data_IF_355716032183
#
_entry.id   IF_355716032183
#
_cell.length_a   1.000
_cell.length_b   1.000
_cell.length_c   1.000
_cell.angle_alpha   90.00
_cell.angle_beta   90.00
_cell.angle_gamma   90.00
#
_symmetry.space_group_name_H-M   'P 1'
#
loop_
_entity.id
_entity.type
_entity.pdbx_description
1 polymer ?
#
# COMPACT_ATOMS: atom_id res chain seq x y z
N UNK A 1 19.80 10.83 23.89
CA UNK A 1 18.57 9.80 23.13
C UNK A 1 19.08 10.02 21.62
N UNK A 2 18.97 8.66 20.40
CA UNK A 2 19.16 9.04 19.13
C UNK A 2 18.23 10.02 18.51
N UNK A 3 18.52 10.60 17.74
CA UNK A 3 17.96 11.16 16.55
C UNK A 3 17.36 10.85 15.16
N UNK A 4 15.95 10.00 15.26
CA UNK A 4 15.49 9.75 13.83
C UNK A 4 14.34 10.72 13.53
N UNK A 5 15.31 10.63 11.95
CA UNK A 5 14.31 11.08 10.85
C UNK A 5 13.75 10.36 10.39
N UNK A 6 11.68 10.11 10.29
CA UNK A 6 11.56 9.74 8.97
C UNK A 6 11.34 10.60 8.34
N UNK A 7 11.17 9.98 6.70
CA UNK A 7 10.55 10.48 5.24
C UNK A 7 9.59 9.71 4.89
N UNK A 8 8.58 10.25 4.74
CA UNK A 8 7.29 9.39 4.32
C UNK A 8 6.71 10.15 3.65
N UNK A 9 5.93 9.35 2.06
CA UNK A 9 4.84 10.29 1.36
C UNK A 9 3.93 10.40 1.41
N UNK A 10 2.84 10.35 2.78
CA UNK A 10 1.54 10.20 3.05
C UNK A 10 1.52 10.27 4.27
N UNK A 11 0.48 11.22 4.81
CA UNK A 11 0.26 11.62 6.33
C UNK A 11 -0.05 10.41 7.03
N UNK A 12 0.23 9.73 8.19
CA UNK A 12 -0.23 8.49 8.91
C UNK A 12 -1.19 8.64 9.54
N UNK A 13 -2.38 9.62 9.30
CA UNK A 13 -3.00 9.60 9.98
C UNK A 13 -4.34 10.18 9.08
N UNK A 14 -5.61 9.99 8.72
CA UNK A 14 -6.26 8.85 9.98
C UNK A 14 -5.48 7.31 9.10
N UNK A 15 -6.53 5.98 10.42
CA UNK A 15 -5.51 5.00 9.98
C UNK A 15 -6.23 4.41 8.93
N UNK A 16 -6.25 5.00 7.66
CA UNK A 16 -6.98 4.27 6.65
C UNK A 16 -6.37 3.24 5.80
N UNK A 17 -5.40 3.30 6.02
CA UNK A 17 -4.42 2.16 5.21
C UNK A 17 -3.32 1.03 5.85
N UNK A 18 -3.72 0.16 5.53
CA UNK A 18 -2.26 -1.06 6.40
C UNK A 18 -1.05 -0.29 6.77
N UNK A 19 -0.44 0.26 5.58
CA UNK A 19 0.26 1.10 5.82
C UNK A 19 0.90 2.52 6.63
N UNK A 20 -0.24 3.11 6.92
CA UNK A 20 -0.41 4.39 7.83
C UNK A 20 -0.74 3.77 9.01
N UNK A 21 -1.39 2.48 9.46
CA UNK A 21 -1.69 1.68 10.74
C UNK A 21 -0.02 1.28 11.13
N UNK A 22 0.92 0.52 10.38
CA UNK A 22 2.23 -0.11 10.56
C UNK A 22 2.48 0.95 10.95
N UNK A 23 3.00 2.00 10.38
CA UNK A 23 3.72 3.29 10.49
C UNK A 23 3.66 4.08 12.03
N UNK A 24 2.42 4.34 12.15
CA UNK A 24 1.29 5.13 12.82
C UNK A 24 1.59 4.61 14.26
N UNK A 25 2.11 3.15 14.71
CA UNK A 25 2.09 2.30 15.67
C UNK A 25 3.28 2.11 16.10
N UNK A 26 4.45 2.14 15.14
CA UNK A 26 5.65 1.98 15.03
C UNK A 26 6.39 2.90 15.85
N UNK A 27 5.84 4.40 14.85
CA UNK A 27 6.52 6.06 15.89
C UNK A 27 5.27 6.11 16.90
N UNK A 28 4.64 5.41 17.46
CA UNK A 28 3.82 5.73 18.51
C UNK A 28 4.93 4.38 19.66
N UNK A 29 5.53 3.76 19.12
CA UNK A 29 6.40 3.10 20.28
C UNK A 29 7.56 4.19 20.21
N UNK A 30 8.22 4.27 19.27
CA UNK A 30 9.21 4.99 19.41
C UNK A 30 9.65 5.82 20.06
N UNK A 31 8.70 6.89 19.97
CA UNK A 31 8.65 8.16 20.11
C UNK A 31 8.79 8.64 21.82
N UNK A 32 8.82 7.71 22.41
CA UNK A 32 8.97 7.56 24.61
C UNK A 32 10.11 7.13 24.15
N UNK A 33 11.25 6.69 22.88
CA UNK A 33 12.48 5.89 22.85
C UNK A 33 13.53 6.43 22.63
N UNK A 34 13.55 7.63 21.61
CA UNK A 34 14.05 8.53 20.71
C UNK A 34 13.69 9.54 20.30
N UNK A 35 14.62 10.57 20.24
CA UNK A 35 14.11 11.90 19.74
C UNK A 35 13.63 11.73 18.29
N UNK A 36 12.51 11.76 17.70
CA UNK A 36 11.43 11.56 16.62
C UNK A 36 11.30 13.03 15.92
N UNK A 37 11.47 13.02 14.35
CA UNK A 37 11.01 13.90 13.91
C UNK A 37 10.89 13.32 12.33
N UNK A 38 9.52 13.89 12.25
CA UNK A 38 9.02 13.53 10.89
C UNK A 38 8.71 14.61 9.76
N UNK A 39 9.08 14.22 8.19
CA UNK A 39 9.50 14.84 7.30
C UNK A 39 8.27 14.68 6.30
N UNK A 40 7.52 15.31 5.55
CA UNK A 40 5.70 15.27 5.64
C UNK A 40 5.56 16.54 4.57
N UNK A 41 4.87 16.07 3.38
CA UNK A 41 4.24 16.99 2.20
C UNK A 41 2.88 17.29 1.95
N UNK A 42 2.32 17.50 2.91
CA UNK A 42 1.03 17.30 3.09
C UNK A 42 0.05 18.51 1.74
N UNK A 43 -0.53 17.32 0.98
CA UNK A 43 -1.19 18.56 0.13
C UNK A 43 -3.01 18.34 0.08
N UNK A 44 -3.49 19.34 -0.20
CA UNK A 44 -4.72 20.01 0.09
C UNK A 44 -5.49 19.72 1.61
N UNK A 45 -6.61 18.47 1.62
CA UNK A 45 -7.39 18.58 3.12
C UNK A 45 -6.23 17.70 3.92
N UNK A 46 -4.81 17.12 3.30
CA UNK A 46 -3.73 16.35 4.58
C UNK A 46 -3.34 17.22 5.58
N UNK A 47 -3.42 18.99 5.26
CA UNK A 47 -3.20 19.48 5.56
C UNK A 47 -3.89 19.70 7.35
N UNK A 48 -5.54 19.48 7.41
CA UNK A 48 -5.64 19.04 8.43
C UNK A 48 -5.55 17.79 9.61
N UNK A 49 -4.88 16.80 8.51
CA UNK A 49 -5.43 15.63 9.22
C UNK A 49 -3.29 15.52 9.90
N UNK A 50 -2.60 16.59 9.21
CA UNK A 50 -1.47 16.73 9.99
C UNK A 50 -1.71 17.50 11.18
N UNK A 51 -2.54 18.54 11.46
CA UNK A 51 -2.58 19.48 12.91
C UNK A 51 -3.51 18.04 13.82
N UNK A 52 -4.15 17.73 13.57
CA UNK A 52 -5.00 15.90 14.03
C UNK A 52 -3.73 15.17 14.49
N UNK A 53 -2.33 14.64 13.72
CA UNK A 53 -2.04 13.74 13.91
C UNK A 53 -0.65 14.89 15.36
N UNK A 54 -0.50 16.27 15.41
CA UNK A 54 0.31 16.66 16.17
C UNK A 54 -0.05 16.96 17.80
N UNK A 55 -1.54 17.04 17.67
CA UNK A 55 -2.18 16.94 18.63
C UNK A 55 -2.08 15.54 19.42
N UNK A 56 -1.91 14.50 18.85
CA UNK A 56 -1.55 13.02 19.20
C UNK A 56 -0.44 12.93 19.24
N UNK A 57 0.93 13.18 18.56
CA UNK A 57 2.54 13.13 19.02
C UNK A 57 2.88 14.34 19.23
N UNK A 58 2.54 15.51 20.62
CA UNK A 58 3.30 16.33 21.13
C UNK A 58 4.40 16.10 21.09
N UNK A 59 5.47 14.97 21.30
CA UNK A 59 6.59 14.77 21.32
C UNK A 59 7.47 14.61 20.30
N UNK A 60 6.75 14.47 19.32
CA UNK A 60 7.21 14.37 18.39
C UNK A 60 7.67 15.78 17.43
N UNK A 61 8.78 15.88 16.49
CA UNK A 61 8.96 17.26 15.83
C UNK A 61 8.78 17.07 13.94
N UNK A 62 7.82 17.91 13.54
CA UNK A 62 7.33 17.95 12.47
C UNK A 62 8.22 18.94 11.59
N UNK A 63 8.42 18.31 10.10
CA UNK A 63 9.40 19.07 8.84
C UNK A 63 8.18 19.10 8.23
N UNK A 64 7.64 20.36 8.30
CA UNK A 64 6.30 20.29 7.02
C UNK A 64 6.62 21.29 5.41
N UNK A 65 6.76 20.76 4.38
CA UNK A 65 6.92 21.27 2.99
C UNK A 65 5.64 21.75 2.61
N UNK A 66 5.33 22.86 2.29
CA UNK A 66 4.43 23.39 1.80
C UNK A 66 4.85 24.06 0.14
N UNK A 67 3.20 23.86 -0.65
CA UNK A 67 3.63 24.62 -2.04
C UNK A 67 4.05 26.22 -1.97
N UNK A 68 3.91 26.57 -1.08
CA UNK A 68 4.07 28.03 -1.22
C UNK A 68 5.82 28.24 -1.21
N UNK A 69 6.18 27.15 -0.52
CA UNK A 69 8.03 27.25 -1.09
C UNK A 69 7.91 26.46 -2.11
N UNK A 70 6.96 26.47 -3.35
CA UNK A 70 7.20 25.54 -4.38
C UNK A 70 7.07 26.51 -5.63
N UNK A 71 7.50 27.95 -5.89
CA UNK A 71 7.48 28.55 -6.38
C UNK A 71 7.69 28.15 -8.53
N UNK A 72 7.08 28.22 -9.02
CA UNK A 72 7.52 27.39 -10.53
C UNK A 72 8.45 28.37 -11.11
N UNK A 73 10.09 27.70 -11.11
CA UNK A 73 10.83 28.09 -11.76
C UNK A 73 10.79 27.96 -13.71
N UNK A 74 9.91 27.59 -13.64
CA UNK A 74 9.85 27.40 -15.48
C UNK A 74 8.56 28.07 -16.07
N UNK A 75 8.73 28.95 -17.13
CA UNK A 75 8.47 29.83 -18.25
C UNK A 75 7.43 28.73 -18.88
N UNK A 76 7.15 28.03 -18.29
CA UNK A 76 5.49 27.27 -19.28
C UNK A 76 4.42 28.25 -18.91
N UNK A 77 3.99 28.66 -20.39
CA UNK A 77 2.21 29.06 -20.16
C UNK A 77 1.65 28.46 -19.05
N UNK A 78 1.14 28.47 -17.84
CA UNK A 78 0.03 28.20 -17.53
C UNK A 78 -1.33 27.56 -18.04
N UNK A 79 -1.75 27.24 -19.36
CA UNK A 79 -2.63 27.25 -20.19
C UNK A 79 -1.53 25.82 -20.78
N UNK A 80 -0.93 25.79 -20.99
CA UNK A 80 -0.04 24.30 -21.18
C UNK A 80 -0.42 23.33 -20.53
N UNK A 81 0.17 23.43 -19.28
CA UNK A 81 -0.25 22.55 -18.17
C UNK A 81 -1.95 22.05 -18.23
N UNK A 82 -2.74 23.08 -17.79
CA UNK A 82 -4.44 23.26 -18.18
C UNK A 82 -5.04 22.34 -19.07
N UNK A 83 -4.33 22.70 -20.48
CA UNK A 83 -4.57 21.47 -21.57
C UNK A 83 -4.28 20.55 -21.51
N UNK A 84 -3.11 20.23 -20.77
CA UNK A 84 -2.63 18.83 -20.84
C UNK A 84 -3.21 18.17 -19.62
N UNK A 85 -3.48 19.13 -18.29
CA UNK A 85 -4.74 18.02 -17.35
C UNK A 85 -6.13 17.91 -18.13
N UNK A 86 -6.91 18.69 -18.91
CA UNK A 86 -8.12 18.79 -19.42
C UNK A 86 -7.62 17.96 -20.88
N UNK A 87 -6.95 17.33 -21.41
CA UNK A 87 -6.91 16.46 -22.86
C UNK A 87 -6.58 14.63 -21.64
N UNK A 88 -6.03 15.15 -20.85
CA UNK A 88 -5.76 13.57 -20.10
C UNK A 88 -6.70 13.67 -19.27
N UNK A 89 -7.78 14.35 -18.64
CA UNK A 89 -8.91 13.67 -18.51
C UNK A 89 -9.79 13.69 -18.69
N UNK A 90 -9.94 14.31 -20.02
CA UNK A 90 -11.06 14.34 -21.14
C UNK A 90 -10.70 12.84 -21.94
N UNK A 91 -9.90 12.31 -22.45
CA UNK A 91 -9.18 11.33 -22.92
C UNK A 91 -9.38 9.91 -21.87
N UNK A 92 -9.08 10.08 -20.80
CA UNK A 92 -9.29 9.22 -19.91
C UNK A 92 -10.94 9.17 -19.70
N UNK A 93 -11.63 10.03 -19.53
CA UNK A 93 -13.30 9.64 -19.09
C UNK A 93 -13.94 9.85 -20.64
N UNK A 94 -13.38 9.89 -21.97
CA UNK A 94 -13.98 9.38 -23.07
C UNK A 94 -13.36 7.91 -23.01
N UNK A 95 -12.38 7.05 -22.88
CA UNK A 95 -11.61 6.26 -23.05
C UNK A 95 -12.78 4.91 -21.74
N UNK A 96 -12.99 5.77 -20.53
CA UNK A 96 -13.60 4.67 -19.48
C UNK A 96 -15.11 4.96 -19.78
N UNK A 97 -15.91 5.79 -21.03
CA UNK A 97 -16.87 5.42 -21.37
C UNK A 97 -17.32 4.63 -22.57
N UNK A 98 -16.26 4.62 -23.60
CA UNK A 98 -16.18 3.34 -24.86
C UNK A 98 -15.74 2.18 -24.73
N UNK A 99 -15.26 1.80 -23.29
CA UNK A 99 -14.73 0.46 -23.38
C UNK A 99 -15.15 0.02 -21.82
N UNK A 100 -16.33 -0.95 -21.96
CA UNK A 100 -17.17 -2.10 -21.29
C UNK A 100 -15.65 -2.39 -20.67
N UNK A 101 -15.25 -3.29 -19.51
CA UNK A 101 -14.72 -4.16 -19.02
C UNK A 101 -14.38 -5.34 -19.69
N UNK A 102 -12.66 -4.47 -20.41
CA UNK A 102 -11.87 -5.29 -21.22
C UNK A 102 -10.20 -5.15 -20.31
N UNK A 103 -9.72 -6.37 -20.93
CA UNK A 103 -8.33 -6.79 -20.21
C UNK A 103 -7.56 -5.68 -19.94
N UNK A 104 -7.58 -4.66 -20.94
CA UNK A 104 -7.09 -3.50 -20.82
C UNK A 104 -6.80 -2.47 -19.74
N UNK A 105 -8.25 -2.05 -18.98
CA UNK A 105 -8.19 -1.53 -17.97
C UNK A 105 -7.85 -2.29 -16.76
N UNK A 106 -7.61 -3.15 -16.53
CA UNK A 106 -6.87 -4.01 -15.82
C UNK A 106 -5.16 -4.15 -15.92
N UNK A 107 -4.83 -3.83 -17.22
CA UNK A 107 -3.76 -3.78 -17.94
C UNK A 107 -2.84 -2.36 -17.38
N UNK A 108 -3.79 -1.31 -17.65
CA UNK A 108 -3.77 0.01 -17.40
C UNK A 108 -3.50 0.64 -15.66
N UNK A 109 -3.95 -0.07 -15.11
CA UNK A 109 -4.39 -0.27 -13.57
C UNK A 109 -2.58 -0.65 -12.62
N UNK A 110 -2.27 -1.44 -13.76
CA UNK A 110 -1.10 -2.30 -13.14
C UNK A 110 0.26 -1.38 -12.90
N UNK A 111 0.61 -1.71 -11.69
CA UNK A 111 2.21 -0.76 -11.64
C UNK A 111 3.32 -0.80 -12.37
N UNK A 112 3.62 -1.70 -13.02
CA UNK A 112 4.75 -2.21 -14.37
C UNK A 112 5.22 -0.22 -14.72
N UNK A 113 4.17 0.44 -15.53
CA UNK A 113 4.51 2.04 -15.46
C UNK A 113 4.76 2.44 -14.28
N UNK A 114 4.57 2.35 -13.34
CA UNK A 114 5.00 3.46 -11.91
C UNK A 114 5.51 3.07 -11.46
N UNK A 115 6.66 1.63 -11.52
CA UNK A 115 7.63 0.95 -11.19
C UNK A 115 8.84 1.91 -11.47
N UNK A 116 9.04 2.63 -12.25
CA UNK A 116 10.23 3.50 -12.85
C UNK A 116 10.61 4.61 -12.23
N UNK A 117 11.86 5.30 -11.92
CA UNK A 117 11.86 6.80 -11.38
C UNK A 117 11.11 7.67 -12.10
N UNK A 118 10.19 8.20 -10.84
CA UNK A 118 9.54 9.48 -11.12
C UNK A 118 10.18 10.71 -9.81
N UNK A 119 10.49 11.71 -10.82
CA UNK A 119 11.15 13.09 -10.06
C UNK A 119 10.48 13.60 -9.11
N UNK A 120 11.23 13.86 -7.95
CA UNK A 120 10.66 14.56 -7.43
C UNK A 120 10.68 15.83 -7.42
N UNK A 121 9.53 16.77 -7.15
CA UNK A 121 9.80 18.12 -6.95
C UNK A 121 11.40 19.02 -6.52
N UNK A 122 11.81 19.70 -7.83
CA UNK A 122 13.09 20.08 -7.04
C UNK A 122 13.16 20.93 -5.42
N UNK A 123 12.46 21.67 -5.29
CA UNK A 123 12.26 22.55 -3.90
C UNK A 123 12.30 21.76 -3.24
N UNK A 124 10.72 20.55 -2.91
CA UNK A 124 11.03 19.41 -1.94
C UNK A 124 11.81 18.63 -1.92
N UNK A 125 13.31 18.38 -3.06
CA UNK A 125 14.09 17.57 -2.67
C UNK A 125 15.24 18.19 -2.06
N UNK A 126 15.70 19.60 -2.33
CA UNK A 126 16.32 20.49 -1.52
C UNK A 126 16.04 20.55 -0.53
N UNK A 127 14.75 20.95 0.18
CA UNK A 127 14.20 20.76 1.32
C UNK A 127 14.45 19.11 2.03
N UNK A 128 14.07 17.94 1.70
CA UNK A 128 14.55 16.71 2.36
C UNK A 128 16.23 16.88 2.53
N UNK A 129 16.94 17.63 1.21
CA UNK A 129 18.62 17.70 1.52
C UNK A 129 19.03 18.23 2.74
N UNK A 130 18.14 19.47 3.05
CA UNK A 130 18.69 20.40 4.00
C UNK A 130 18.34 19.78 5.31
N UNK A 131 17.17 19.26 5.53
CA UNK A 131 17.07 18.68 6.64
C UNK A 131 17.44 17.68 7.11
N UNK A 132 17.56 16.94 5.84
CA UNK A 132 18.50 15.42 6.43
C UNK A 132 20.56 15.93 6.75
N UNK A 133 20.63 17.05 6.70
CA UNK A 133 22.07 17.50 7.34
C UNK A 133 21.94 17.75 8.22
N UNK A 134 20.83 18.27 8.94
CA UNK A 134 20.35 18.77 10.07
C UNK A 134 20.73 18.11 11.40
N UNK A 135 22.21 16.69 11.81
CA UNK A 135 22.20 16.32 12.94
C UNK A 135 21.25 14.97 13.28
N UNK A 136 21.07 14.12 12.26
CA UNK A 136 20.43 12.96 12.86
C UNK A 136 21.37 11.90 12.86
N UNK A 137 20.96 10.89 13.76
CA UNK A 137 22.01 9.57 13.95
C UNK A 137 21.43 8.72 12.41
N UNK A 138 19.69 8.49 12.72
CA UNK A 138 19.41 7.99 11.53
C UNK A 138 18.36 8.49 11.23
N UNK A 139 18.46 7.99 9.69
CA UNK A 139 17.22 8.58 8.54
C UNK A 139 16.90 7.18 7.69
N UNK A 140 15.50 6.98 8.03
CA UNK A 140 14.46 6.05 7.97
C UNK A 140 13.52 6.72 6.70
N UNK A 141 13.87 6.04 5.37
CA UNK A 141 12.49 6.72 4.28
C UNK A 141 11.74 4.93 4.23
N UNK A 142 10.44 5.54 3.69
CA UNK A 142 9.14 4.54 4.01
C UNK A 142 8.47 5.10 2.46
N UNK A 143 8.24 3.24 2.06
CA UNK A 143 7.50 2.87 0.97
C UNK A 143 8.02 3.66 -0.31
N UNK A 144 7.99 2.78 -1.44
CA UNK A 144 8.52 2.79 -2.63
C UNK A 144 8.47 4.13 -3.53
N UNK A 145 7.65 4.96 -3.68
CA UNK A 145 7.68 6.38 -4.38
C UNK A 145 8.82 7.38 -3.74
N UNK A 146 9.69 7.23 -2.57
CA UNK A 146 10.70 7.42 -1.92
C UNK A 146 11.63 6.97 -2.17
N UNK A 147 12.11 5.35 -2.86
CA UNK A 147 13.45 4.99 -2.95
C UNK A 147 14.43 5.33 -2.92
N UNK A 148 14.24 6.20 -4.32
CA UNK A 148 15.38 7.21 -5.00
C UNK A 148 15.82 8.62 -3.89
N UNK A 149 15.47 8.35 -2.57
CA UNK A 149 15.95 9.32 -1.90
C UNK A 149 17.64 8.50 -1.34
N UNK A 150 17.86 7.41 -1.43
CA UNK A 150 19.18 6.92 -0.93
C UNK A 150 20.74 7.38 -2.04
N UNK A 151 20.10 8.37 -2.67
CA UNK A 151 20.99 8.99 -3.54
C UNK A 151 21.30 10.43 -3.39
N UNK A 152 20.39 11.11 -2.49
CA UNK A 152 20.32 12.30 -1.72
C UNK A 152 20.84 12.34 -0.48
N UNK A 153 20.34 11.29 0.59
CA UNK A 153 20.73 11.28 1.90
C UNK A 153 22.16 11.85 2.23
N UNK A 154 22.51 12.27 3.25
CA UNK A 154 24.14 12.49 3.52
C UNK A 154 24.76 11.16 4.26
N UNK A 155 26.19 11.44 3.85
CA UNK A 155 27.34 10.17 3.91
C UNK A 155 27.05 10.04 5.60
N UNK A 156 27.71 9.15 6.53
CA UNK A 156 27.79 9.00 7.69
C UNK A 156 26.66 9.01 8.69
N UNK A 157 26.08 9.36 8.07
CA UNK A 157 24.65 8.71 8.48
C UNK A 157 23.55 7.19 8.35
N UNK A 158 23.51 6.81 9.75
CA UNK A 158 22.79 5.32 9.40
C UNK A 158 21.49 5.61 9.07
N UNK A 159 21.25 4.96 7.36
CA UNK A 159 20.24 5.41 6.62
C UNK A 159 19.65 3.58 5.97
N UNK A 160 17.85 3.58 6.75
CA UNK A 160 17.29 2.56 6.56
C UNK A 160 16.15 3.18 5.47
N UNK A 161 15.92 1.98 4.42
CA UNK A 161 14.82 2.03 3.68
C UNK A 161 13.83 1.17 4.29
N UNK A 162 12.52 1.19 4.42
CA UNK A 162 11.93 0.05 5.15
C UNK A 162 10.78 -0.10 3.68
N UNK A 163 10.88 -1.28 3.03
CA UNK A 163 10.49 -1.64 2.08
C UNK A 163 9.35 -2.53 2.17
N UNK A 164 8.04 -2.20 2.25
CA UNK A 164 6.60 -3.11 2.10
C UNK A 164 6.12 -3.70 1.38
N UNK A 165 6.58 -3.88 0.25
CA UNK A 165 6.41 -4.35 -1.45
C UNK A 165 6.86 -4.57 -1.88
N UNK A 166 8.26 -5.57 -1.72
CA UNK A 166 9.07 -5.60 -3.32
C UNK A 166 8.33 -5.06 -4.68
N UNK A 167 8.53 -4.66 -5.50
CA UNK A 167 7.84 -3.77 -6.63
C UNK A 167 7.87 -4.87 -7.97
N UNK A 168 9.28 -5.15 -7.72
CA UNK A 168 9.76 -6.12 -8.95
C UNK A 168 9.04 -8.02 -8.81
N UNK A 169 8.44 -8.28 -7.79
CA UNK A 169 8.20 -9.08 -7.44
C UNK A 169 6.40 -8.81 -7.67
N UNK A 170 5.93 -7.75 -7.21
CA UNK A 170 4.37 -7.29 -7.47
C UNK A 170 4.00 -7.62 -8.66
N UNK A 171 5.57 -6.36 -9.76
CA UNK A 171 5.06 -6.48 -11.69
C UNK A 171 5.42 -8.06 -12.04
N UNK A 172 6.44 -8.79 -11.63
CA UNK A 172 6.34 -10.19 -12.01
C UNK A 172 4.68 -10.88 -11.79
N UNK A 173 4.45 -10.93 -10.32
CA UNK A 173 3.03 -11.59 -10.08
C UNK A 173 2.10 -10.76 -11.56
N UNK A 174 2.28 -9.41 -11.53
CA UNK A 174 0.94 -8.65 -12.45
C UNK A 174 1.05 -9.30 -13.98
N UNK A 175 2.40 -9.57 -14.33
CA UNK A 175 2.63 -9.98 -15.78
C UNK A 175 2.02 -11.26 -15.70
N UNK A 176 2.34 -12.27 -14.85
CA UNK A 176 1.67 -13.94 -15.22
C UNK A 176 0.46 -14.00 -15.48
N UNK A 177 -0.67 -12.61 -14.76
CA UNK A 177 -2.17 -12.49 -15.63
C UNK A 177 -2.53 -12.06 -16.27
N UNK A 178 -1.34 -11.40 -17.31
CA UNK A 178 -1.57 -11.12 -18.98
C UNK A 178 -1.72 -12.53 -19.60
N UNK A 179 -2.63 -12.64 -20.94
CA UNK A 179 -2.68 -13.59 -21.82
C UNK A 179 -1.70 -13.32 -22.77
N UNK A 180 -0.64 -12.07 -22.96
CA UNK A 180 0.65 -12.34 -23.67
C UNK A 180 0.72 -10.36 -22.87
N UNK A 181 2.30 -10.78 -22.55
CA UNK A 181 3.38 -9.73 -22.49
C UNK A 181 3.71 -8.97 -23.58
N UNK A 182 3.50 -7.62 -23.71
CA UNK A 182 4.38 -6.95 -24.81
C UNK A 182 5.84 -6.98 -24.51
N UNK A 183 6.50 -6.14 -25.34
CA UNK A 183 8.19 -6.41 -25.57
C UNK A 183 8.40 -4.85 -24.58
N UNK A 184 7.51 -3.85 -24.69
CA UNK A 184 7.49 -2.65 -23.92
C UNK A 184 7.20 -2.97 -22.80
N UNK A 185 6.30 -3.95 -21.79
CA UNK A 185 6.08 -4.42 -20.43
C UNK A 185 7.22 -4.99 -19.85
N UNK A 186 7.47 -5.64 -21.00
CA UNK A 186 9.17 -6.46 -20.89
C UNK A 186 10.22 -5.42 -20.41
N UNK A 187 10.02 -4.30 -21.40
CA UNK A 187 11.00 -3.17 -21.33
C UNK A 187 11.20 -2.64 -19.93
N UNK A 188 10.12 -2.66 -19.84
CA UNK A 188 9.46 -1.39 -18.06
C UNK A 188 10.10 -2.41 -16.97
N UNK A 189 9.71 -3.27 -17.40
CA UNK A 189 10.00 -4.62 -15.89
C UNK A 189 11.45 -4.56 -15.85
N UNK A 190 11.93 -4.51 -16.97
CA UNK A 190 13.57 -4.39 -16.22
C UNK A 190 14.29 -3.54 -15.95
N UNK A 191 14.03 -2.37 -16.63
CA UNK A 191 14.12 -1.20 -16.46
C UNK A 191 13.79 -0.77 -14.94
N UNK A 192 12.06 -1.32 -14.37
CA UNK A 192 11.71 -1.31 -12.74
C UNK A 192 13.04 -1.70 -12.08
N UNK A 193 12.98 -3.17 -12.39
CA UNK A 193 13.81 -3.80 -11.59
C UNK A 193 15.34 -3.40 -11.56
N UNK A 194 15.95 -2.51 -12.56
CA UNK A 194 17.04 -2.46 -12.21
C UNK A 194 17.39 -1.57 -11.20
N UNK A 195 16.46 -0.28 -11.37
CA UNK A 195 16.19 0.86 -10.64
C UNK A 195 16.15 0.37 -9.04
N UNK A 196 15.23 -0.63 -8.82
CA UNK A 196 14.79 -0.86 -7.39
C UNK A 196 16.21 -1.60 -6.85
N UNK A 197 17.19 -2.42 -7.40
CA UNK A 197 18.09 -2.74 -7.20
C UNK A 197 19.06 -1.50 -7.30
N UNK A 198 19.13 -1.20 -7.81
CA UNK A 198 20.22 0.10 -7.71
C UNK A 198 19.80 1.49 -6.72
N UNK A 199 18.59 1.84 -6.25
CA UNK A 199 17.73 2.38 -5.80
C UNK A 199 18.28 1.76 -3.86
N UNK A 200 18.24 0.78 -3.83
CA UNK A 200 18.28 -0.41 -2.47
C UNK A 200 19.60 -0.25 -2.29
N UNK A 201 20.56 -0.28 -3.13
CA UNK A 201 22.22 -0.34 -2.70
C UNK A 201 22.69 0.90 -2.26
N UNK A 202 21.78 2.33 -2.76
CA UNK A 202 22.14 3.38 -1.58
C UNK A 202 22.13 3.49 0.03
N UNK A 203 21.00 2.46 0.57
CA UNK A 203 20.73 2.55 1.44
C UNK A 203 21.78 1.33 2.93
N UNK A 204 22.21 2.30 3.89
CA UNK A 204 22.76 0.91 4.45
C UNK A 204 21.75 -0.21 5.57
N UNK A 205 20.71 -0.11 5.29
CA UNK A 205 20.18 -1.13 5.89
C UNK A 205 18.39 -1.09 5.09
N UNK A 206 18.18 -2.06 4.66
CA UNK A 206 17.03 -1.97 4.01
C UNK A 206 16.16 -3.34 5.05
N UNK A 207 14.67 -2.63 5.73
CA UNK A 207 13.77 -3.23 6.50
C UNK A 207 12.73 -3.70 5.73
N UNK A 208 12.40 -5.30 5.30
CA UNK A 208 10.93 -5.99 5.20
C UNK A 208 10.34 -6.34 5.81
N UNK A 209 9.15 -7.10 5.81
CA UNK A 209 7.94 -7.10 6.51
C UNK A 209 7.82 -8.45 7.01
N UNK A 210 8.39 -9.26 5.77
CA UNK A 210 8.65 -11.01 6.06
C UNK A 210 9.56 -11.71 6.36
N UNK A 211 9.90 -12.58 6.59
CA UNK A 211 11.22 -13.53 6.44
C UNK A 211 11.07 -14.19 4.62
N UNK A 212 10.42 -14.27 4.11
CA UNK A 212 9.99 -14.34 2.91
C UNK A 212 10.05 -13.14 1.59
N UNK A 213 10.29 -12.20 1.76
CA UNK A 213 10.62 -10.72 1.18
C UNK A 213 11.93 -10.65 1.79
N UNK A 214 12.42 -11.22 3.16
CA UNK A 214 13.68 -11.00 2.93
C UNK A 214 14.61 -12.13 2.33
N UNK A 215 14.13 -13.35 2.12
CA UNK A 215 14.95 -14.00 1.70
C UNK A 215 15.19 -13.83 0.16
N UNK A 216 14.14 -13.44 -0.28
CA UNK A 216 14.05 -12.85 -1.46
C UNK A 216 14.97 -11.67 -2.17
N UNK A 217 15.00 -10.68 -1.61
CA UNK A 217 16.13 -9.67 -1.11
C UNK A 217 17.24 -9.52 -1.10
N UNK A 218 17.86 -11.15 -0.23
CA UNK A 218 19.36 -11.47 0.20
C UNK A 218 19.69 -12.14 -1.62
N UNK A 219 18.70 -12.65 -2.32
CA UNK A 219 18.61 -13.52 -3.22
C UNK A 219 19.33 -12.17 -4.54
N UNK A 220 18.75 -10.88 -4.31
CA UNK A 220 18.61 -9.95 -5.26
C UNK A 220 19.58 -9.38 -5.21
N UNK A 221 19.60 -8.41 -3.78
CA UNK A 221 21.12 -7.65 -3.62
C UNK A 221 22.39 -7.89 -3.19
N UNK A 222 22.03 -9.02 -2.75
CA UNK A 222 23.79 -9.92 -2.36
C UNK A 222 23.88 -10.01 -0.70
N UNK A 223 23.40 -9.24 -0.31
CA UNK A 223 24.15 -8.95 1.11
C UNK A 223 23.16 -9.12 2.24
N UNK A 224 23.40 -10.18 2.79
CA UNK A 224 22.78 -10.66 3.66
C UNK A 224 22.71 -9.60 5.00
N UNK A 225 23.54 -9.29 5.63
CA UNK A 225 23.67 -8.64 6.69
C UNK A 225 23.06 -6.81 7.02
N UNK A 226 22.52 -6.61 5.36
CA UNK A 226 22.32 -4.80 5.07
C UNK A 226 20.51 -5.15 5.71
N UNK A 227 20.45 -6.30 5.37
CA UNK A 227 18.66 -7.00 4.95
C UNK A 227 17.95 -7.82 6.78
N UNK A 228 16.94 -6.41 7.04
CA UNK A 228 16.27 -7.28 8.32
C UNK A 228 15.04 -7.30 8.54
N UNK A 229 14.52 -7.69 9.47
CA UNK A 229 12.57 -8.35 9.18
C UNK A 229 12.64 -7.29 10.36
N UNK A 230 10.96 -6.78 9.75
CA UNK A 230 10.58 -5.88 10.74
C UNK A 230 9.12 -6.02 10.52
N UNK A 231 8.61 -6.84 11.08
CA UNK A 231 6.68 -7.21 10.77
C UNK A 231 5.81 -6.30 11.75
N UNK A 232 5.26 -5.79 10.76
CA UNK A 232 3.75 -4.96 10.74
C UNK A 232 3.30 -5.13 12.17
N UNK A 233 2.89 -4.59 12.94
CA UNK A 233 2.28 -4.71 14.28
C UNK A 233 0.87 -3.98 14.30
N UNK A 234 -0.01 -4.50 14.47
CA UNK A 234 -1.75 -3.88 14.69
C UNK A 234 -1.73 -4.39 16.49
N UNK A 235 -2.18 -2.66 17.57
CA UNK A 235 -2.71 -3.41 18.49
C UNK A 235 -4.00 -4.96 18.56
N UNK A 236 -3.89 -5.08 19.86
CA UNK A 236 -4.53 -6.19 20.18
C UNK A 236 -5.65 -5.35 21.14
N UNK A 237 -7.29 -5.22 20.31
CA UNK A 237 -8.31 -4.41 20.82
C UNK A 237 -9.19 -5.62 21.51
N UNK A 238 -9.16 -5.17 22.89
CA UNK A 238 -9.94 -5.60 24.20
C UNK A 238 -11.22 -5.61 23.73
N UNK A 239 -11.61 -4.70 23.05
CA UNK A 239 -13.31 -4.33 22.67
C UNK A 239 -13.73 -5.27 22.51
N UNK A 240 -13.57 -6.75 22.09
CA UNK A 240 -14.19 -7.91 21.43
C UNK A 240 -14.20 -8.84 22.53
N UNK A 241 -14.59 -9.16 23.63
CA UNK A 241 -14.29 -10.49 24.13
C UNK A 241 -15.56 -11.38 23.98
N UNK A 242 -16.45 -11.02 23.48
CA UNK A 242 -17.43 -11.90 22.39
C UNK A 242 -16.96 -12.00 20.64
N UNK A 243 -16.69 -13.61 20.47
CA UNK A 243 -16.58 -13.73 19.49
C UNK A 243 -18.25 -13.67 19.11
N UNK A 244 -18.33 -13.03 17.82
CA UNK A 244 -19.93 -13.46 17.18
C UNK A 244 -19.72 -14.30 16.39
N UNK A 245 -20.32 -15.38 16.11
CA UNK A 245 -20.70 -16.25 15.38
C UNK A 245 -21.66 -15.93 14.46
N UNK A 246 -21.11 -15.74 13.19
CA UNK A 246 -21.38 -15.05 12.29
C UNK A 246 -23.12 -15.91 11.92
N UNK A 247 -23.98 -14.79 11.78
CA UNK A 247 -25.17 -15.46 11.07
C UNK A 247 -25.58 -15.31 9.60
N UNK A 248 -25.40 -16.44 8.75
CA UNK A 248 -25.19 -16.74 7.70
C UNK A 248 -23.95 -16.08 7.34
N UNK A 249 -23.39 -16.35 5.32
CA UNK A 249 -22.24 -16.01 5.16
C UNK A 249 -22.09 -14.92 4.78
N UNK A 250 -21.56 -13.66 5.41
CA UNK A 250 -21.10 -12.10 5.34
C UNK A 250 -19.70 -12.82 5.24
N UNK A 251 -19.03 -12.40 3.82
CA UNK A 251 -17.62 -12.44 3.52
C UNK A 251 -17.35 -10.87 3.51
N UNK A 252 -16.57 -10.30 3.93
CA UNK A 252 -16.11 -8.87 4.18
C UNK A 252 -14.20 -9.25 3.24
N UNK A 253 -14.15 -8.43 2.19
CA UNK A 253 -12.80 -7.42 2.05
C UNK A 253 -12.45 -6.34 2.47
N UNK A 254 -11.50 -5.80 2.97
CA UNK A 254 -10.94 -4.90 3.56
C UNK A 254 -9.44 -4.49 2.30
N UNK A 255 -9.76 -3.49 1.52
CA UNK A 255 -9.05 -2.72 0.96
C UNK A 255 -9.51 -1.42 0.02
N UNK A 256 -8.50 -0.75 -0.72
CA UNK A 256 -9.15 0.44 -1.41
C UNK A 256 -8.94 -0.33 -3.00
N UNK A 257 -10.05 0.49 -3.62
CA UNK A 257 -9.86 -0.10 -5.40
C UNK A 257 -8.14 0.62 -6.02
N UNK A 258 -7.83 1.65 -4.96
CA UNK A 258 -6.54 2.39 -6.11
C UNK A 258 -5.42 1.13 -5.80
N UNK A 259 -5.77 0.61 -5.18
CA UNK A 259 -4.17 -0.37 -4.92
C UNK A 259 -4.31 -2.08 -5.68
N UNK A 260 -3.81 -1.98 -6.86
CA UNK A 260 -4.04 -2.95 -7.48
C UNK A 260 -4.39 -4.41 -7.65
N UNK A 261 -3.48 -5.36 -5.91
CA UNK A 261 -3.71 -6.41 -5.70
C UNK A 261 -5.03 -6.24 -5.07
N UNK A 262 -5.96 -5.32 -4.72
CA UNK A 262 -7.28 -5.04 -3.99
C UNK A 262 -8.24 -5.40 -5.65
N UNK A 263 -8.10 -4.28 -6.16
CA UNK A 263 -8.71 -4.48 -7.75
C UNK A 263 -8.86 -5.84 -8.40
N UNK A 264 -7.81 -6.19 -8.53
CA UNK A 264 -7.90 -7.74 -8.73
C UNK A 264 -8.00 -8.87 -8.02
N UNK A 265 -8.32 -8.95 -6.63
CA UNK A 265 -8.73 -9.69 -6.00
C UNK A 265 -10.43 -9.62 -5.75
N UNK A 266 -10.82 -8.60 -5.54
CA UNK A 266 -12.13 -8.38 -5.70
C UNK A 266 -13.04 -9.10 -7.43
N UNK A 267 -11.97 -8.75 -8.49
CA UNK A 267 -12.77 -9.11 -9.27
C UNK A 267 -12.36 -10.41 -9.73
N UNK A 268 -11.84 -11.08 -8.76
CA UNK A 268 -11.36 -12.26 -9.50
C UNK A 268 -12.56 -13.40 -8.40
N UNK A 269 -12.97 -12.68 -7.62
CA UNK A 269 -13.77 -13.59 -6.27
C UNK A 269 -14.84 -13.45 -7.34
N UNK A 270 -15.39 -12.09 -7.83
CA UNK A 270 -17.06 -11.42 -8.20
C UNK A 270 -16.94 -12.84 -9.68
N UNK A 271 -16.01 -12.90 -10.26
CA UNK A 271 -16.19 -13.43 -11.81
C UNK A 271 -16.01 -14.71 -11.53
N UNK A 272 -15.14 -15.59 -10.48
CA UNK A 272 -14.71 -17.43 -10.30
C UNK A 272 -15.41 -18.06 -9.20
N UNK A 273 -15.22 -17.21 -8.16
CA UNK A 273 -15.35 -17.43 -6.80
C UNK A 273 -16.97 -17.18 -6.96
N UNK A 274 -17.71 -16.68 -6.65
CA UNK A 274 -19.15 -16.17 -6.34
C UNK A 274 -20.22 -17.04 -7.40
N UNK A 275 -19.59 -17.19 -8.63
CA UNK A 275 -20.51 -18.34 -9.48
C UNK A 275 -20.87 -19.73 -8.76
N UNK A 276 -19.37 -19.96 -8.65
CA UNK A 276 -19.18 -21.23 -8.12
C UNK A 276 -20.31 -21.69 -6.55
N UNK A 277 -19.90 -20.63 -5.61
CA UNK A 277 -20.31 -20.52 -4.21
C UNK A 277 -22.22 -20.50 -4.64
N UNK A 278 -22.54 -19.96 -5.43
CA UNK A 278 -23.97 -19.82 -6.06
C UNK A 278 -24.60 -21.41 -6.78
N UNK A 279 -23.57 -21.94 -7.90
CA UNK A 279 -23.87 -23.18 -7.91
C UNK A 279 -23.72 -24.29 -7.35
N UNK A 280 -23.20 -24.23 -5.61
CA UNK A 280 -23.04 -24.82 -4.74
C UNK A 280 -24.35 -24.88 -3.65
N UNK A 281 -25.09 -23.85 -3.79
CA UNK A 281 -26.43 -23.31 -3.04
C UNK A 281 -26.25 -22.45 -2.26
N UNK A 282 -24.83 -21.62 -1.97
CA UNK A 282 -24.43 -20.92 -0.70
C UNK A 282 -25.48 -19.13 -1.06
N UNK A 283 -25.71 -19.09 0.01
CA UNK A 283 -26.51 -17.47 0.12
C UNK A 283 -25.36 -16.73 0.79
N UNK A 284 -24.83 -15.74 0.31
CA UNK A 284 -23.99 -14.81 0.95
C UNK A 284 -23.90 -13.67 0.62
N UNK A 285 -23.65 -12.55 1.40
CA UNK A 285 -23.52 -11.37 1.20
C UNK A 285 -21.65 -11.21 0.82
N UNK A 286 -21.08 -10.05 -0.42
CA UNK A 286 -20.05 -10.07 -0.17
C UNK A 286 -19.48 -8.47 -0.21
N UNK A 287 -18.98 -7.90 1.27
CA UNK A 287 -18.81 -6.43 1.34
C UNK A 287 -17.77 -6.20 1.08
N UNK A 288 -17.29 -5.32 0.56
CA UNK A 288 -15.83 -4.48 0.41
C UNK A 288 -15.97 -3.05 1.41
N UNK A 289 -15.16 -3.12 2.11
CA UNK A 289 -15.07 -1.98 2.67
C UNK A 289 -13.56 -1.02 2.51
N UNK A 290 -13.85 0.11 2.01
CA UNK A 290 -12.74 1.07 1.26
C UNK A 290 -13.32 1.73 0.70
N UNK A 291 -12.33 2.78 -0.08
CA UNK A 291 -12.88 3.48 -1.36
C UNK A 291 -12.81 3.05 -2.71
N UNK A 292 -14.20 2.64 -3.72
CA UNK A 292 -14.74 2.04 -4.26
C UNK A 292 -15.51 2.77 -4.79
N UNK A 293 -15.27 3.27 -6.17
CA UNK A 293 -15.92 4.37 -6.98
C UNK A 293 -15.93 4.40 -8.62
N UNK A 294 -15.05 3.51 -8.80
CA UNK A 294 -15.02 3.52 -10.63
C UNK A 294 -16.47 3.03 -11.71
N UNK A 295 -16.33 3.40 -12.41
CA UNK A 295 -17.75 2.53 -13.32
C UNK A 295 -17.84 1.00 -13.07
N UNK A 296 -16.25 0.85 -13.53
CA UNK A 296 -16.05 -0.71 -13.53
C UNK A 296 -16.29 -1.33 -12.51
N UNK A 297 -16.54 -0.79 -10.86
CA UNK A 297 -16.89 -1.41 -10.20
C UNK A 297 -18.53 -1.62 -10.17
N UNK A 298 -19.05 -0.82 -10.60
CA UNK A 298 -20.64 -0.76 -10.67
C UNK A 298 -21.04 -1.68 -11.51
N UNK A 299 -20.36 -2.17 -12.66
CA UNK A 299 -20.73 -2.98 -14.16
C UNK A 299 -20.42 -4.30 -13.11
N UNK A 300 -19.60 -4.38 -12.19
CA UNK A 300 -19.13 -5.88 -11.48
C UNK A 300 -20.12 -5.77 -10.69
N UNK A 301 -20.79 -5.20 -9.43
CA UNK A 301 -21.99 -5.36 -8.88
C UNK A 301 -23.01 -5.99 -9.98
N UNK A 302 -23.30 -5.42 -11.02
CA UNK A 302 -24.13 -6.46 -12.12
C UNK A 302 -24.19 -7.82 -12.17
N UNK A 303 -23.12 -7.72 -12.44
CA UNK A 303 -22.57 -9.56 -12.33
C UNK A 303 -22.29 -10.33 -11.33
N UNK A 304 -22.34 -9.63 -9.97
CA UNK A 304 -22.42 -10.14 -8.87
C UNK A 304 -23.18 -9.66 -7.92
N UNK A 305 -24.31 -10.01 -7.98
CA UNK A 305 -25.17 -9.36 -7.29
C UNK A 305 -25.08 -9.03 -5.59
N UNK A 306 -23.98 -10.03 -5.35
CA UNK A 306 -23.97 -9.91 -3.49
C UNK A 306 -22.83 -9.48 -3.15
N UNK A 307 -22.27 -8.45 -4.37
CA UNK A 307 -21.40 -7.20 -4.02
C UNK A 307 -21.89 -6.48 -3.08
N UNK A 308 -21.31 -6.02 -2.19
CA UNK A 308 -21.88 -4.58 -1.73
C UNK A 308 -20.43 -3.29 -1.39
N UNK A 309 -20.30 -2.63 -1.72
CA UNK A 309 -19.70 -1.23 -1.55
C UNK A 309 -20.16 -0.63 -0.30
N UNK A 310 -19.07 -1.26 0.26
CA UNK A 310 -19.91 -0.41 1.79
C UNK A 310 -18.82 0.90 2.23
N UNK A 311 -17.44 1.08 1.74
CA UNK A 311 -17.46 2.52 1.89
C UNK A 311 -16.27 2.34 3.17
N UNK A 312 -16.05 3.61 3.37
CA UNK A 312 -15.06 3.72 5.07
C UNK A 312 -15.78 3.06 5.82
N UNK A 313 -15.26 2.38 6.99
CA UNK A 313 -15.65 1.67 8.44
C UNK A 313 -14.88 2.15 9.28
N UNK A 314 -15.37 3.36 10.50
CA UNK A 314 -14.94 4.06 11.37
C UNK A 314 -14.00 2.87 12.34
N UNK A 315 -15.43 1.75 12.68
CA UNK A 315 -14.38 0.90 13.27
C UNK A 315 -14.60 -0.99 13.19
N UNK A 316 -13.29 -0.41 12.58
CA UNK A 316 -13.36 -1.94 11.24
C UNK A 316 -13.10 -3.03 12.19
N UNK A 317 -13.08 -2.97 13.60
CA UNK A 317 -12.86 -4.06 14.33
C UNK A 317 -14.28 -5.02 14.73
N UNK A 318 -14.71 -4.08 14.94
CA UNK A 318 -16.26 -4.27 15.20
C UNK A 318 -16.95 -4.79 14.46
N UNK A 319 -16.96 -4.16 12.51
CA UNK A 319 -17.72 -4.31 11.54
C UNK A 319 -16.42 -5.39 10.98
N UNK A 320 -16.01 -5.87 11.26
CA UNK A 320 -15.26 -7.39 11.06
C UNK A 320 -16.02 -8.61 12.06
N UNK A 321 -16.25 -8.46 13.18
CA UNK A 321 -16.81 -9.42 14.02
C UNK A 321 -18.26 -9.85 13.61
N UNK A 322 -18.02 -10.95 13.41
CA UNK A 322 -19.16 -11.51 12.74
C UNK A 322 -19.03 -12.24 11.60
N UNK A 323 -18.26 -11.60 10.70
CA UNK A 323 -17.97 -11.77 9.33
C UNK A 323 -16.86 -12.70 9.00
N UNK A 324 -16.80 -13.47 7.85
CA UNK A 324 -15.72 -14.02 7.46
C UNK A 324 -14.69 -13.14 6.51
N UNK A 325 -13.67 -13.02 7.05
CA UNK A 325 -12.79 -12.10 6.20
C UNK A 325 -11.88 -12.91 4.88
N UNK A 326 -12.12 -12.42 3.70
CA UNK A 326 -11.57 -12.96 2.48
C UNK A 326 -10.27 -12.26 2.10
N UNK A 327 -9.51 -12.77 1.84
CA UNK A 327 -8.11 -12.44 1.46
C UNK A 327 -8.03 -12.93 0.08
N UNK A 328 -8.63 -12.88 -0.84
CA UNK A 328 -8.42 -13.22 -2.20
C UNK A 328 -7.58 -12.81 -2.43
N UNK A 329 -6.53 -12.93 -2.53
CA UNK A 329 -5.11 -11.47 -3.04
C UNK A 329 -3.98 -12.49 -3.79
N UNK A 330 -3.69 -12.59 -4.71
CA UNK A 330 -2.71 -13.59 -5.87
C UNK A 330 -1.66 -12.54 -5.99
N UNK A 331 -1.75 -11.34 -5.86
CA UNK A 331 -0.28 -10.33 -6.37
C UNK A 331 0.40 -9.84 -5.26
N UNK A 332 1.51 -9.32 -5.40
CA UNK A 332 2.32 -8.48 -4.37
C UNK A 332 3.02 -9.34 -3.84
N UNK A 333 3.87 -8.80 -2.53
CA UNK A 333 4.54 -9.14 -1.67
C UNK A 333 4.74 -8.30 -0.06
N UNK A 334 4.77 -8.63 0.42
CA UNK A 334 4.67 -7.98 1.63
C UNK A 334 3.76 -8.98 2.92
N UNK A 335 3.61 -8.11 3.73
CA UNK A 335 2.59 -8.40 4.94
C UNK A 335 1.34 -7.99 4.51
N UNK A 336 0.07 -8.95 4.70
CA UNK A 336 -1.21 -8.91 4.27
C UNK A 336 -1.78 -7.93 5.54
N UNK A 337 -1.77 -6.60 5.85
CA UNK A 337 -2.42 -6.21 7.53
C UNK A 337 -4.27 -6.55 7.58
N UNK A 338 -4.65 -6.84 6.41
CA UNK A 338 -6.00 -7.18 6.16
C UNK A 338 -6.25 -8.68 7.17
N UNK A 339 -5.00 -9.91 7.09
CA UNK A 339 -5.74 -10.64 7.89
C UNK A 339 -5.18 -10.41 9.53
N UNK A 340 -3.94 -9.43 9.59
CA UNK A 340 -3.97 -8.86 10.94
C UNK A 340 -5.13 -8.09 11.63
N UNK A 341 -5.79 -7.65 10.76
CA UNK A 341 -7.02 -6.89 11.10
C UNK A 341 -8.75 -8.24 11.22
N UNK A 342 -8.25 -9.00 10.72
CA UNK A 342 -9.15 -10.18 11.05
C UNK A 342 -8.62 -10.79 12.03
N UNK A 343 -7.69 -11.32 12.72
CA UNK A 343 -6.73 -11.45 14.01
C UNK A 343 -7.14 -10.59 14.79
N UNK A 344 -7.12 -9.50 15.17
CA UNK A 344 -7.09 -8.87 15.74
C UNK A 344 -8.56 -8.28 16.54
N UNK A 345 -9.38 -8.83 15.09
CA UNK A 345 -10.84 -8.64 15.29
C UNK A 345 -11.65 -9.46 15.90
N UNK A 346 -10.60 -10.82 16.00
CA UNK A 346 -11.28 -12.02 16.19
C UNK A 346 -12.27 -12.64 15.19
N UNK A 347 -12.29 -12.41 13.41
CA UNK A 347 -12.43 -12.45 12.83
C UNK A 347 -12.18 -13.62 11.75
N UNK A 348 -13.01 -15.00 12.04
CA UNK A 348 -12.39 -16.35 10.91
C UNK A 348 -11.99 -15.85 9.37
N UNK A 349 -10.69 -15.90 8.85
CA UNK A 349 -10.32 -15.66 7.68
C UNK A 349 -10.44 -16.79 6.30
N UNK A 350 -10.61 -16.76 5.21
CA UNK A 350 -10.15 -17.35 4.00
C UNK A 350 -9.42 -16.33 3.13
N UNK A 351 -8.01 -17.39 2.93
CA UNK A 351 -7.09 -16.74 2.25
C UNK A 351 -6.26 -17.31 0.97
N UNK A 352 -5.49 -17.04 0.17
CA UNK A 352 -5.02 -17.42 -0.73
C UNK A 352 -3.41 -18.04 -0.41
N UNK A 353 -3.00 -19.05 -0.76
CA UNK A 353 -1.39 -19.43 -0.29
C UNK A 353 -0.59 -17.86 -0.51
N UNK A 354 -1.19 -17.04 -1.23
CA UNK A 354 -0.29 -15.87 -1.50
C UNK A 354 -0.95 -14.66 -0.68
N UNK A 355 -1.78 -14.86 -0.40
CA UNK A 355 -2.16 -13.90 0.46
C UNK A 355 -1.58 -14.29 1.80
N UNK A 356 -1.93 -15.56 2.62
CA UNK A 356 -1.23 -15.79 3.84
C UNK A 356 0.72 -15.37 3.78
N UNK A 357 1.05 -15.62 2.60
CA UNK A 357 2.43 -15.66 2.84
C UNK A 357 3.34 -14.49 3.61
N UNK A 358 4.36 -15.00 4.14
CA UNK A 358 5.11 -14.13 5.05
C UNK A 358 4.26 -14.31 6.57
N UNK A 359 3.09 -14.87 7.07
CA UNK A 359 2.44 -14.93 8.12
C UNK A 359 2.73 -16.44 8.40
N UNK A 360 3.33 -16.47 9.88
CA UNK A 360 3.33 -17.72 9.94
C UNK A 360 1.82 -18.41 10.83
N UNK A 361 1.30 -18.89 9.79
CA UNK A 361 -0.21 -19.93 10.23
C UNK A 361 0.47 -21.20 9.75
N UNK A 362 -0.96 -22.09 11.13
CA UNK A 362 -1.05 -23.64 10.97
C UNK A 362 -2.43 -23.36 10.42
N UNK A 363 -2.06 -24.87 9.58
CA UNK A 363 -2.94 -25.12 8.03
C UNK A 363 -4.23 -25.58 8.90
N UNK A 364 -4.94 -25.88 10.56
CA UNK A 364 -5.80 -26.24 10.82
C UNK A 364 -6.56 -24.93 11.72
N UNK A 365 -5.98 -24.58 11.98
CA UNK A 365 -7.04 -22.68 12.42
C UNK A 365 -7.14 -21.69 11.28
N UNK A 366 -6.61 -22.06 10.00
CA UNK A 366 -7.45 -21.45 8.70
C UNK A 366 -7.67 -21.96 7.70
N UNK A 367 -8.52 -21.67 7.10
CA UNK A 367 -9.31 -22.07 5.70
C UNK A 367 -8.29 -22.06 4.68
N UNK A 368 -7.63 -22.37 3.97
CA UNK A 368 -7.06 -21.56 2.70
C UNK A 368 -7.98 -22.30 1.56
N UNK A 369 -8.19 -21.30 0.67
CA UNK A 369 -8.78 -21.50 -0.94
C UNK A 369 -7.75 -22.37 -1.61
N UNK A 370 -7.91 -23.63 -2.15
CA UNK A 370 -7.15 -24.15 -3.44
C UNK A 370 -7.53 -23.91 -4.35
N UNK A 371 -6.47 -23.11 -5.32
CA UNK A 371 -6.27 -21.99 -6.62
C UNK A 371 -6.66 -23.81 -7.48
#
# INVERSE_FOLDING_TARGET
>A
MKKILFIIPCIPYPLTTGGNQAFFHMVDYLRDKMSVSILLYPKGKEKEDVEELKKIWHNVNFYIFTEQMNEPETRHPYYYKWLKKIASSATRKMHRQLFAYNKDVVRRDMTLTSSIFEPLPSKYAEYISTVSRSGFDIIQVEFYPLISLGYLLPEGVQTIFVHHELRYIRNENEMTFLDRVTDEERMLYRIGKDFEHSALQTYKHVIVLTEVDRQILIDFIGEENRIHVSPAVVPMTDACDKQVVPTGFRLTFVGSEGHYPNLDAVVWFCQKIAPCLRSQGFHFTFQVVGPWKSSYVRELQMSCPELELVGYVEDLHNFLNGSIVLVPIRIGSGMRMKILDAVSSKAPFVTTTKGVEGINSVSYTHLRAHE
#
